data_IF_678871435544
#
_entry.id   IF_678871435544
#
_cell.length_a   1.000
_cell.length_b   1.000
_cell.length_c   1.000
_cell.angle_alpha   90.00
_cell.angle_beta   90.00
_cell.angle_gamma   90.00
#
_symmetry.space_group_name_H-M   'P 1'
#
loop_
_entity.id
_entity.type
_entity.pdbx_description
1 polymer ?
#
# COMPACT_ATOMS: atom_id res chain seq x y z
N UNK A 1 29.69 -0.19 9.63
CA UNK A 1 27.94 -0.53 8.78
C UNK A 1 28.61 -1.00 7.22
N UNK A 2 28.70 -1.91 7.16
CA UNK A 2 29.11 -3.25 6.14
C UNK A 2 28.67 -3.37 4.66
N UNK A 3 29.42 -2.14 4.10
CA UNK A 3 29.78 -2.00 2.69
C UNK A 3 29.29 -3.38 1.85
N UNK A 4 28.33 -3.59 1.90
CA UNK A 4 28.39 -4.96 0.36
C UNK A 4 27.44 -6.17 1.16
N UNK A 5 27.29 -6.26 2.48
CA UNK A 5 25.79 -7.15 2.27
C UNK A 5 24.36 -6.77 1.75
N UNK A 6 24.11 -5.66 1.98
CA UNK A 6 23.01 -5.56 0.62
C UNK A 6 22.94 -5.89 -0.86
N UNK A 7 23.85 -5.65 -1.38
CA UNK A 7 23.82 -6.24 -2.99
C UNK A 7 23.94 -8.02 -2.72
N UNK A 8 24.40 -8.35 -1.81
CA UNK A 8 24.52 -10.20 -1.80
C UNK A 8 23.08 -10.92 -0.66
N UNK A 9 22.45 -9.76 -0.01
CA UNK A 9 21.32 -10.46 -0.33
C UNK A 9 19.63 -9.87 -1.09
N UNK A 10 20.18 -9.05 -1.92
CA UNK A 10 19.15 -8.98 -3.23
C UNK A 10 19.64 -10.18 -3.55
N UNK A 11 21.02 -10.56 -4.19
CA UNK A 11 20.95 -11.61 -4.97
C UNK A 11 20.57 -12.90 -4.43
N UNK A 12 20.44 -13.00 -3.18
CA UNK A 12 20.37 -14.41 -2.19
C UNK A 12 18.64 -14.30 -2.36
N UNK A 13 18.06 -13.23 -2.48
CA UNK A 13 17.05 -13.12 -2.18
C UNK A 13 16.08 -13.96 -3.54
N UNK A 14 16.28 -13.16 -4.65
CA UNK A 14 16.16 -13.86 -6.18
C UNK A 14 16.53 -15.34 -6.29
N UNK A 15 17.53 -15.52 -5.94
CA UNK A 15 18.17 -17.13 -6.13
C UNK A 15 16.95 -17.76 -5.19
N UNK A 16 16.64 -17.68 -4.00
CA UNK A 16 15.73 -18.02 -3.42
C UNK A 16 14.74 -18.27 -4.04
N UNK A 17 13.86 -17.16 -4.54
CA UNK A 17 12.71 -17.05 -5.08
C UNK A 17 12.44 -18.07 -6.23
N UNK A 18 13.70 -18.47 -7.22
CA UNK A 18 13.64 -18.69 -8.18
C UNK A 18 14.17 -20.09 -7.94
N UNK A 19 14.56 -21.07 -6.87
CA UNK A 19 14.81 -21.91 -6.46
C UNK A 19 13.21 -22.68 -5.67
N UNK A 20 12.80 -22.17 -5.10
CA UNK A 20 11.21 -21.97 -4.22
C UNK A 20 9.91 -21.95 -5.24
N UNK A 21 10.47 -21.51 -6.98
CA UNK A 21 9.15 -21.09 -7.81
C UNK A 21 8.35 -20.11 -7.05
N UNK A 22 8.93 -18.89 -6.45
CA UNK A 22 7.89 -17.89 -5.71
C UNK A 22 7.40 -16.47 -6.41
N UNK A 23 6.82 -16.24 -6.03
CA UNK A 23 6.34 -14.75 -6.44
C UNK A 23 7.03 -13.68 -5.62
N UNK A 24 7.96 -13.02 -6.10
CA UNK A 24 8.68 -11.96 -5.25
C UNK A 24 8.09 -10.61 -5.00
N UNK A 25 7.27 -10.67 -3.97
CA UNK A 25 6.50 -8.75 -3.63
C UNK A 25 7.70 -8.06 -2.74
N UNK A 26 7.68 -7.08 -3.03
CA UNK A 26 8.87 -5.99 -3.12
C UNK A 26 7.80 -4.78 -2.64
N UNK A 27 7.44 -4.54 -1.43
CA UNK A 27 6.58 -3.20 -0.74
C UNK A 27 7.51 -2.05 -0.57
N UNK A 28 6.72 -1.02 -1.04
CA UNK A 28 7.37 0.46 0.05
C UNK A 28 9.13 0.57 -1.11
N UNK A 29 8.74 0.11 -2.46
CA UNK A 29 10.12 -0.20 -3.01
C UNK A 29 10.41 1.14 -3.75
N UNK A 30 9.48 2.37 -3.65
CA UNK A 30 10.40 3.88 -4.08
C UNK A 30 11.61 3.84 -3.37
N UNK A 31 12.19 3.61 -2.26
CA UNK A 31 13.41 3.22 -1.63
C UNK A 31 14.31 3.20 -2.51
N UNK A 32 14.18 1.91 -3.56
CA UNK A 32 15.08 1.10 -4.54
C UNK A 32 14.75 1.99 -5.64
N UNK A 33 13.59 1.96 -5.94
CA UNK A 33 13.19 2.48 -7.96
C UNK A 33 13.26 3.87 -8.11
N UNK A 34 13.52 4.98 -6.50
CA UNK A 34 14.04 6.55 -7.56
C UNK A 34 14.82 6.49 -7.97
N UNK A 35 15.09 7.89 -8.19
CA UNK A 35 16.52 8.27 -9.65
C UNK A 35 17.75 7.95 -7.83
N UNK A 36 18.77 7.70 -8.98
CA UNK A 36 20.26 7.85 -8.63
C UNK A 36 21.01 8.92 -7.88
N UNK A 37 20.98 8.63 -6.51
CA UNK A 37 21.94 9.79 -5.68
C UNK A 37 23.24 10.57 -6.38
N UNK A 38 22.91 11.52 -6.79
CA UNK A 38 24.26 12.19 -7.82
C UNK A 38 25.23 12.96 -6.82
N UNK A 39 24.66 13.50 -5.96
CA UNK A 39 25.75 14.14 -4.81
C UNK A 39 26.20 13.38 -3.49
N UNK A 40 26.66 12.17 -3.96
CA UNK A 40 26.90 11.09 -3.16
C UNK A 40 28.32 11.66 -1.91
N UNK A 41 28.08 11.74 -1.08
CA UNK A 41 28.59 12.23 0.44
C UNK A 41 28.91 11.27 1.37
N UNK A 42 28.09 10.42 1.36
CA UNK A 42 27.63 9.50 2.49
C UNK A 42 28.14 7.87 1.70
N UNK A 43 28.70 6.97 2.89
CA UNK A 43 28.76 5.74 2.06
C UNK A 43 27.39 4.69 2.15
N UNK A 44 26.34 5.37 3.30
CA UNK A 44 25.25 4.82 2.91
C UNK A 44 24.51 5.02 1.97
N UNK A 45 24.77 6.03 1.11
CA UNK A 45 23.98 6.33 -0.23
C UNK A 45 25.00 6.13 -1.24
N UNK A 46 26.41 5.37 -1.44
CA UNK A 46 26.70 4.80 -1.71
C UNK A 46 26.07 3.31 -2.04
N UNK A 47 25.85 2.97 -0.85
CA UNK A 47 25.65 1.40 -0.42
C UNK A 47 23.97 1.15 -1.00
N UNK A 48 23.12 2.50 -0.76
CA UNK A 48 21.86 1.94 -1.14
C UNK A 48 21.89 1.71 -2.71
N UNK A 49 22.86 2.54 -4.03
CA UNK A 49 23.22 2.35 -5.31
C UNK A 49 23.56 1.50 -5.62
N UNK A 50 24.52 1.02 -4.88
CA UNK A 50 24.99 -0.17 -5.25
C UNK A 50 24.21 -1.70 -4.71
N UNK A 51 22.62 -1.13 -4.32
CA UNK A 51 21.93 -2.59 -3.86
C UNK A 51 20.97 -2.04 -5.15
N UNK A 52 20.26 -0.86 -5.68
CA UNK A 52 19.63 -0.91 -6.69
C UNK A 52 20.17 -1.21 -8.21
N UNK A 53 21.62 -1.36 -8.25
CA UNK A 53 22.35 -2.01 -9.53
C UNK A 53 22.27 -3.48 -9.55
N UNK A 54 22.14 -4.03 -8.10
CA UNK A 54 22.02 -5.41 -8.09
C UNK A 54 20.86 -5.80 -8.15
N UNK A 55 19.79 -5.21 -7.94
CA UNK A 55 18.64 -5.45 -8.04
C UNK A 55 17.57 -5.28 -9.56
N UNK A 56 18.26 -4.32 -10.30
CA UNK A 56 18.13 -4.56 -11.93
C UNK A 56 18.93 -5.67 -12.42
N UNK A 57 20.37 -6.05 -11.96
CA UNK A 57 20.87 -7.24 -12.61
C UNK A 57 20.08 -8.47 -12.29
N UNK A 58 19.47 -8.47 -10.99
CA UNK A 58 18.78 -9.69 -10.51
C UNK A 58 17.61 -9.89 -11.36
N UNK A 59 16.93 -8.82 -11.32
CA UNK A 59 15.46 -8.60 -12.32
C UNK A 59 15.54 -8.43 -14.16
N UNK A 60 17.18 -8.97 -14.46
CA UNK A 60 17.40 -9.14 -15.86
C UNK A 60 17.82 -10.61 -16.01
N UNK A 61 18.06 -11.26 -14.84
CA UNK A 61 18.02 -13.10 -15.31
C UNK A 61 17.10 -13.52 -14.48
N UNK A 62 16.58 -13.27 -13.87
CA UNK A 62 15.15 -13.87 -12.66
C UNK A 62 13.92 -14.39 -13.66
N UNK A 63 14.14 -15.56 -13.51
CA UNK A 63 12.92 -16.36 -14.35
C UNK A 63 11.46 -16.60 -13.63
N UNK A 64 10.74 -15.86 -13.18
CA UNK A 64 9.72 -15.61 -12.29
C UNK A 64 9.28 -14.33 -12.23
N UNK A 65 8.22 -14.28 -11.33
CA UNK A 65 7.42 -13.06 -11.21
C UNK A 65 7.56 -12.06 -9.97
N UNK A 66 7.80 -10.82 -10.26
CA UNK A 66 8.13 -9.90 -9.05
C UNK A 66 7.19 -8.77 -9.58
N UNK A 67 6.76 -8.60 -8.16
CA UNK A 67 5.56 -7.75 -8.22
C UNK A 67 6.16 -6.10 -7.14
N UNK A 68 5.96 -5.00 -7.32
CA UNK A 68 6.89 -3.65 -6.52
C UNK A 68 5.11 -3.35 -6.61
N UNK A 69 5.21 -2.82 -4.84
CA UNK A 69 4.38 -1.89 -4.41
C UNK A 69 5.36 -0.83 -4.10
N UNK A 70 4.49 0.74 -4.36
CA UNK A 70 5.45 1.83 -4.48
C UNK A 70 3.76 2.96 -4.08
N UNK A 71 4.41 4.00 -3.35
CA UNK A 71 3.64 4.58 -3.67
C UNK A 71 3.77 6.31 -3.76
N UNK A 72 4.90 5.74 -4.85
CA UNK A 72 5.61 7.06 -5.94
C UNK A 72 5.47 7.07 -6.81
N UNK A 73 4.51 8.44 -7.77
CA UNK A 73 3.77 8.67 -8.71
C UNK A 73 4.48 9.44 -9.80
N UNK A 74 6.12 10.21 -9.17
CA UNK A 74 6.99 11.05 -10.21
C UNK A 74 8.49 11.10 -10.64
N UNK A 75 9.28 9.81 -9.49
CA UNK A 75 10.30 10.07 -9.11
C UNK A 75 11.25 8.63 -9.49
N UNK A 76 10.52 8.00 -10.38
CA UNK A 76 11.38 6.71 -10.79
C UNK A 76 12.89 6.83 -11.72
N UNK A 77 13.57 6.14 -11.74
CA UNK A 77 14.47 5.76 -12.38
C UNK A 77 14.53 5.33 -13.90
N UNK A 78 14.70 5.93 -14.87
CA UNK A 78 14.35 5.46 -16.26
C UNK A 78 14.60 4.10 -16.54
N UNK A 79 15.25 3.83 -16.19
CA UNK A 79 16.16 2.07 -16.18
C UNK A 79 15.15 1.12 -15.69
N UNK A 80 14.18 1.59 -14.84
CA UNK A 80 13.06 0.65 -14.27
C UNK A 80 11.85 0.68 -14.98
N UNK A 81 11.60 1.51 -15.44
CA UNK A 81 9.90 2.10 -16.56
C UNK A 81 10.37 0.78 -17.73
N UNK A 82 11.48 0.33 -18.29
CA UNK A 82 11.55 -0.08 -19.73
C UNK A 82 11.31 -1.91 -19.21
N UNK A 83 11.54 -1.59 -18.01
CA UNK A 83 12.06 -3.46 -17.58
C UNK A 83 10.35 -3.47 -16.31
N UNK A 84 9.70 -2.57 -16.40
CA UNK A 84 8.34 -3.05 -15.43
C UNK A 84 6.83 -2.78 -15.99
N UNK A 85 6.26 -3.84 -15.70
CA UNK A 85 5.23 -2.75 -16.16
C UNK A 85 4.02 -2.17 -15.13
N UNK A 86 3.78 -1.43 -15.42
CA UNK A 86 3.28 -0.09 -14.37
C UNK A 86 1.67 -0.45 -14.39
N UNK A 87 1.16 -0.67 -13.00
CA UNK A 87 -0.36 -0.66 -13.40
C UNK A 87 -0.72 0.68 -12.05
N UNK A 88 -1.52 1.45 -12.54
CA UNK A 88 -2.10 2.43 -11.53
C UNK A 88 -3.19 1.78 -10.76
N UNK A 89 -3.34 2.34 -9.49
CA UNK A 89 -4.40 1.77 -8.71
C UNK A 89 -4.73 3.77 -8.03
N UNK A 90 -5.77 3.67 -8.59
CA UNK A 90 -6.62 5.14 -8.55
C UNK A 90 -8.12 4.90 -7.55
N UNK A 91 -8.00 6.06 -6.78
CA UNK A 91 -9.00 5.81 -5.66
C UNK A 91 -10.54 5.19 -6.36
N UNK A 92 -10.68 4.41 -5.04
CA UNK A 92 -12.05 3.38 -6.12
C UNK A 92 -13.32 4.24 -6.11
N UNK A 93 -13.62 3.89 -7.06
CA UNK A 93 -15.03 4.69 -7.60
C UNK A 93 -16.27 4.22 -6.44
N UNK A 94 -17.38 4.60 -6.60
CA UNK A 94 -18.46 4.63 -5.75
C UNK A 94 -18.90 2.95 -6.03
N UNK A 95 -18.96 2.31 -7.21
CA UNK A 95 -19.43 1.15 -6.75
C UNK A 95 -18.13 0.16 -6.16
N UNK A 96 -16.82 0.23 -6.36
CA UNK A 96 -15.46 0.01 -5.75
C UNK A 96 -16.00 0.27 -4.35
N UNK A 97 -16.03 0.91 -4.04
CA UNK A 97 -16.55 1.68 -2.46
C UNK A 97 -17.51 1.06 -1.61
N UNK A 98 -18.54 0.37 -2.63
CA UNK A 98 -19.69 0.17 -2.38
C UNK A 98 -19.62 -1.28 -1.67
N UNK A 99 -18.78 -1.86 -2.45
CA UNK A 99 -18.24 -3.63 -2.65
C UNK A 99 -16.95 -3.69 -1.24
N UNK A 100 -15.99 -2.48 -0.60
CA UNK A 100 -14.93 -2.14 0.27
C UNK A 100 -15.90 -2.51 1.13
N UNK A 101 -17.32 -1.42 1.33
CA UNK A 101 -18.00 -1.23 2.73
C UNK A 101 -18.90 -2.77 2.87
N UNK A 102 -19.45 -3.34 2.03
CA UNK A 102 -19.92 -4.38 2.40
C UNK A 102 -18.97 -5.75 2.70
N UNK A 103 -17.78 -5.66 2.61
CA UNK A 103 -16.01 -6.45 2.27
C UNK A 103 -15.57 -6.05 3.98
N UNK A 104 -16.01 -4.92 4.42
CA UNK A 104 -15.42 -4.49 5.95
C UNK A 104 -16.07 -4.65 6.74
N UNK A 105 -17.63 -4.45 6.78
CA UNK A 105 -18.87 -4.45 7.40
C UNK A 105 -18.71 -5.54 7.82
N UNK A 106 -18.49 -6.00 9.69
CA UNK A 106 -18.62 -7.42 10.05
C UNK A 106 -20.40 -7.59 9.98
N UNK A 107 -20.47 -8.88 9.94
CA UNK A 107 -21.95 -9.86 9.96
C UNK A 107 -22.48 -9.52 10.97
N UNK A 108 -21.79 -9.30 12.10
CA UNK A 108 -22.48 -9.37 13.85
C UNK A 108 -21.97 -7.31 14.06
N UNK A 109 -21.72 -6.74 13.82
CA UNK A 109 -21.69 -5.44 13.87
C UNK A 109 -23.15 -4.87 14.20
N UNK A 110 -23.51 -4.77 15.40
CA UNK A 110 -24.90 -4.53 15.48
C UNK A 110 -25.11 -2.37 15.10
N UNK A 111 -25.83 -2.71 13.75
CA UNK A 111 -26.27 -1.70 12.90
C UNK A 111 -27.46 -1.36 12.95
N UNK A 112 -27.93 0.30 13.19
CA UNK A 112 -29.41 0.96 12.56
C UNK A 112 -29.67 0.18 11.30
N UNK A 113 -31.00 0.26 11.52
CA UNK A 113 -31.40 0.67 9.77
C UNK A 113 -31.35 1.50 8.86
N UNK A 114 -30.83 2.61 9.14
CA UNK A 114 -30.61 3.48 8.40
C UNK A 114 -28.88 3.38 7.99
N UNK A 115 -28.27 2.51 8.19
CA UNK A 115 -26.73 2.21 7.81
C UNK A 115 -26.97 1.37 6.30
N UNK A 116 -26.70 2.45 5.32
CA UNK A 116 -26.44 1.38 3.79
C UNK A 116 -25.33 1.99 3.64
N UNK A 117 -24.80 0.93 2.83
CA UNK A 117 -23.63 1.00 2.05
C UNK A 117 -23.35 1.46 0.93
N UNK A 118 -24.88 1.20 -0.02
CA UNK A 118 -24.62 2.06 -1.31
C UNK A 118 -25.11 3.46 -0.70
N UNK A 119 -25.66 4.25 0.35
CA UNK A 119 -25.45 5.57 0.73
C UNK A 119 -24.13 5.91 1.42
N UNK A 120 -22.85 5.04 2.20
CA UNK A 120 -21.94 5.15 2.65
C UNK A 120 -21.07 5.46 1.37
N UNK A 121 -21.27 4.42 0.38
CA UNK A 121 -20.19 4.88 -1.20
C UNK A 121 -20.43 6.35 -1.70
N UNK A 122 -21.52 6.86 -1.67
CA UNK A 122 -21.26 8.21 -1.76
C UNK A 122 -20.55 9.16 -1.90
N UNK A 123 -19.96 9.15 -0.31
CA UNK A 123 -19.00 9.71 -0.30
C UNK A 123 -17.84 9.35 -0.61
N UNK A 124 -17.05 10.50 -1.09
CA UNK A 124 -16.03 10.57 -2.79
C UNK A 124 -14.83 10.64 -1.67
N UNK A 125 -13.27 10.63 -2.23
CA UNK A 125 -12.29 10.81 -1.74
C UNK A 125 -11.77 9.74 -0.33
N UNK A 126 -12.75 8.70 -0.44
CA UNK A 126 -12.28 7.56 0.35
C UNK A 126 -11.49 6.07 -0.06
N UNK A 127 -10.78 5.84 0.19
CA UNK A 127 -9.91 4.80 0.24
C UNK A 127 -10.55 3.42 1.28
N UNK A 128 -10.03 2.68 0.56
CA UNK A 128 -10.39 1.18 1.80
C UNK A 128 -9.69 1.28 3.08
N UNK A 129 -8.66 1.59 3.17
CA UNK A 129 -8.09 2.50 4.68
C UNK A 129 -9.03 3.31 5.42
N UNK A 130 -9.66 4.42 4.94
CA UNK A 130 -10.52 5.46 5.54
C UNK A 130 -11.57 4.40 5.73
N UNK A 131 -12.69 3.46 5.02
CA UNK A 131 -13.62 2.68 5.62
C UNK A 131 -13.00 1.93 6.86
N UNK A 132 -12.00 1.12 6.81
CA UNK A 132 -11.80 0.08 8.09
C UNK A 132 -11.50 1.12 9.07
N UNK A 133 -11.28 2.66 9.41
CA UNK A 133 -10.97 3.20 10.11
C UNK A 133 -11.94 3.63 10.25
N UNK A 134 -13.19 4.37 9.93
CA UNK A 134 -14.39 5.03 10.21
C UNK A 134 -15.23 3.53 10.73
N UNK A 135 -14.96 2.34 10.39
CA UNK A 135 -16.10 1.24 11.37
C UNK A 135 -15.42 1.14 12.67
N UNK A 136 -13.92 1.00 12.92
CA UNK A 136 -12.96 0.67 14.14
C UNK A 136 -13.57 2.51 14.74
N UNK A 137 -13.39 3.49 14.18
CA UNK A 137 -13.48 4.47 15.26
C UNK A 137 -14.73 4.54 15.59
N UNK A 138 -16.11 4.52 14.78
CA UNK A 138 -17.34 4.94 15.38
C UNK A 138 -17.56 3.53 16.53
N UNK A 139 -17.69 2.14 15.92
CA UNK A 139 -17.43 1.14 17.12
C UNK A 139 -16.98 1.31 18.38
N UNK A 140 -15.55 2.44 18.33
CA UNK A 140 -14.98 2.63 19.63
C UNK A 140 -15.66 4.08 20.47
N UNK A 141 -16.30 4.76 19.70
CA UNK A 141 -16.88 5.84 19.78
C UNK A 141 -18.38 5.66 20.89
N UNK A 142 -19.10 4.39 20.18
CA UNK A 142 -20.36 4.23 20.23
C UNK A 142 -20.06 3.35 21.33
N UNK A 143 -19.11 2.35 21.98
CA UNK A 143 -18.75 1.24 22.67
C UNK A 143 -18.82 2.70 24.19
N UNK A 144 -18.10 3.76 23.74
CA UNK A 144 -17.48 4.49 25.03
C UNK A 144 -18.31 5.28 25.29
N UNK A 145 -19.52 5.98 24.63
CA UNK A 145 -21.22 6.76 25.19
C UNK A 145 -21.95 5.23 25.58
N UNK A 146 -21.07 3.92 25.92
CA UNK A 146 -22.24 3.15 26.51
C UNK A 146 -23.87 2.83 25.49
N UNK A 147 -23.39 2.91 23.78
CA UNK A 147 -23.87 2.42 23.13
C UNK A 147 -23.69 0.99 22.79
N UNK A 148 -24.69 0.37 22.14
CA UNK A 148 -24.84 -0.89 21.61
C UNK A 148 -25.18 -1.22 19.95
N UNK A 149 -25.32 0.15 19.35
CA UNK A 149 -25.53 0.39 17.67
C UNK A 149 -25.20 1.37 17.35
N UNK A 150 -24.72 1.14 15.75
CA UNK A 150 -23.63 2.34 15.35
C UNK A 150 -24.73 2.71 14.18
N UNK A 151 -25.07 3.89 13.79
CA UNK A 151 -25.90 4.55 12.54
C UNK A 151 -25.04 5.04 11.40
N UNK A 152 -26.07 5.36 10.81
CA UNK A 152 -25.20 5.70 9.95
C UNK A 152 -24.59 7.21 9.79
N UNK A 153 -24.95 8.40 10.89
CA UNK A 153 -24.08 9.41 10.90
C UNK A 153 -22.95 9.02 12.04
N UNK A 154 -22.64 8.09 13.05
CA UNK A 154 -21.28 7.53 13.44
C UNK A 154 -20.54 7.29 12.41
N UNK A 155 -20.74 6.37 11.16
CA UNK A 155 -19.79 6.41 10.12
C UNK A 155 -19.50 7.48 8.83
N UNK A 156 -20.51 7.84 8.83
CA UNK A 156 -20.50 9.39 7.83
C UNK A 156 -19.66 10.51 8.77
N UNK A 157 -19.56 11.03 9.83
CA UNK A 157 -19.40 11.77 10.76
C UNK A 157 -17.37 10.80 11.11
N UNK A 158 -16.90 9.49 11.16
CA UNK A 158 -15.72 9.35 11.05
C UNK A 158 -14.74 9.38 9.66
N UNK A 159 -15.78 8.98 8.39
CA UNK A 159 -14.97 9.18 7.34
C UNK A 159 -14.54 10.93 7.26
N UNK A 160 -15.30 11.96 7.35
CA UNK A 160 -15.08 13.26 7.79
C UNK A 160 -14.00 13.85 8.86
N UNK A 161 -13.82 13.08 10.08
CA UNK A 161 -12.93 13.11 10.77
C UNK A 161 -11.08 12.50 10.59
N UNK A 162 -11.30 11.95 9.44
CA UNK A 162 -10.31 11.35 8.83
C UNK A 162 -9.12 12.56 7.99
N UNK A 163 -8.31 12.93 8.58
CA UNK A 163 -7.89 13.79 8.18
C UNK A 163 -6.93 13.71 6.71
N UNK A 164 -7.20 13.87 5.62
CA UNK A 164 -7.06 13.85 3.75
C UNK A 164 -5.27 14.43 3.82
N UNK A 165 -4.70 12.90 4.63
CA UNK A 165 -3.27 12.62 4.12
C UNK A 165 -2.89 12.83 2.44
N UNK A 166 -2.54 13.97 2.11
CA UNK A 166 -2.13 13.85 0.79
C UNK A 166 -0.73 13.80 1.11
#
# INVERSE_FOLDING_TARGET
MYHGEGPKNVEALFYAAERDNAVLFIDESDSLLSKRLTNVTQGSEQAINSMRSQLLISLERFRGIVVFATNLVENYDPAFETRVRNIFFPMPDQICRNLIWQKLLPKNLPLLEDVSTEKLAEIDEVCGRDIRNAIIDSALKVAMNNGSTIGYRDLSDALDAAPIQK
#
